data_IF_012694545104
#
_entry.id   IF_012694545104
#
_cell.length_a   1.000
_cell.length_b   1.000
_cell.length_c   1.000
_cell.angle_alpha   90.00
_cell.angle_beta   90.00
_cell.angle_gamma   90.00
#
_symmetry.space_group_name_H-M   'P 1'
#
loop_
_entity.id
_entity.type
_entity.pdbx_description
1 polymer ?
#
# COMPACT_ATOMS: atom_id res chain seq x y z
N UNK A 1 13.82 -3.08 1.40
CA UNK A 1 12.23 -2.73 2.04
C UNK A 1 12.12 -1.17 1.90
N UNK A 2 11.01 -1.24 0.90
CA UNK A 2 9.64 -0.07 0.81
C UNK A 2 9.23 0.42 1.37
N UNK A 3 8.90 1.67 2.60
CA UNK A 3 8.06 1.94 3.49
C UNK A 3 6.49 2.78 2.82
N UNK A 4 5.06 2.70 2.90
CA UNK A 4 4.43 3.18 1.88
C UNK A 4 3.70 4.01 3.33
N UNK A 5 3.74 5.27 3.28
CA UNK A 5 2.89 5.93 4.27
C UNK A 5 1.54 6.44 3.64
N UNK A 6 0.03 5.94 4.01
CA UNK A 6 -0.73 6.21 3.46
C UNK A 6 -1.55 6.99 4.73
N UNK A 7 -1.85 8.39 4.34
CA UNK A 7 -2.75 9.68 4.57
C UNK A 7 -3.94 9.67 4.35
N UNK A 8 -4.95 9.95 5.31
CA UNK A 8 -6.66 10.03 4.68
C UNK A 8 -7.31 8.55 4.80
N UNK A 9 -8.54 8.48 5.19
CA UNK A 9 -9.14 7.51 5.59
C UNK A 9 -10.74 7.34 4.49
N UNK A 10 -10.76 8.09 4.05
CA UNK A 10 -11.64 8.15 2.81
C UNK A 10 -11.73 7.40 1.91
N UNK A 11 -12.23 7.53 0.87
CA UNK A 11 -12.69 6.48 -0.56
C UNK A 11 -11.43 5.88 -0.89
N UNK A 12 -10.50 7.31 -1.41
CA UNK A 12 -8.97 6.92 -2.04
C UNK A 12 -8.52 6.58 -0.74
N UNK A 13 -8.37 6.90 0.53
CA UNK A 13 -7.60 5.82 1.29
C UNK A 13 -7.29 4.53 1.36
N UNK A 14 -8.94 3.98 1.20
CA UNK A 14 -9.37 2.61 1.05
C UNK A 14 -8.96 2.09 -0.24
N UNK A 15 -8.84 2.83 -1.38
CA UNK A 15 -8.96 2.22 -2.19
C UNK A 15 -7.19 2.06 -2.44
N UNK A 16 -6.51 2.92 -1.89
CA UNK A 16 -4.76 2.78 -1.86
C UNK A 16 -4.38 1.89 -1.13
N UNK A 17 -5.04 1.61 0.23
CA UNK A 17 -4.54 0.42 0.72
C UNK A 17 -5.18 -1.11 0.56
N UNK A 18 -6.04 -1.10 -0.57
CA UNK A 18 -6.05 -1.98 -1.29
C UNK A 18 -5.59 -2.58 -2.64
N UNK A 19 -4.82 -1.28 -3.30
CA UNK A 19 -3.93 -1.50 -4.22
C UNK A 19 -2.35 -2.03 -3.82
N UNK A 20 -2.04 -1.41 -2.78
CA UNK A 20 -0.73 -1.89 -2.31
C UNK A 20 -0.78 -2.79 -1.17
N UNK A 21 -1.95 -3.41 -0.76
CA UNK A 21 -1.78 -4.83 -0.24
C UNK A 21 -1.99 -5.76 -1.47
N UNK A 22 -2.20 -5.20 -2.70
CA UNK A 22 -2.43 -6.34 -3.70
C UNK A 22 -1.08 -6.78 -4.80
N UNK A 23 -0.16 -5.20 -4.86
CA UNK A 23 0.81 -4.79 -5.49
C UNK A 23 1.41 -6.12 -5.38
N UNK A 24 2.14 -6.92 -4.80
CA UNK A 24 2.92 -8.08 -5.37
C UNK A 24 2.38 -8.70 -6.44
N UNK A 25 0.95 -9.23 -6.63
CA UNK A 25 0.70 -9.77 -8.01
C UNK A 25 1.09 -9.47 -9.21
N UNK A 26 0.92 -8.19 -9.34
CA UNK A 26 1.65 -7.36 -10.61
C UNK A 26 3.04 -7.37 -10.74
N UNK A 27 4.31 -7.28 -9.32
CA UNK A 27 5.55 -7.50 -9.46
C UNK A 27 5.74 -8.43 -8.23
N UNK A 28 6.03 -9.70 -8.74
CA UNK A 28 6.27 -11.09 -8.23
C UNK A 28 7.67 -11.05 -7.39
N UNK A 29 8.48 -10.70 -8.22
CA UNK A 29 9.80 -10.43 -7.90
C UNK A 29 10.77 -9.39 -7.40
N UNK A 30 9.40 -8.68 -6.60
CA UNK A 30 10.07 -7.63 -5.63
C UNK A 30 9.64 -7.49 -3.91
N UNK A 31 10.44 -7.36 -3.27
CA UNK A 31 10.72 -7.31 -2.38
C UNK A 31 9.11 -6.63 -1.38
N UNK A 32 8.60 -7.22 -0.34
CA UNK A 32 7.08 -6.48 -0.13
C UNK A 32 6.96 -5.29 0.31
N UNK A 33 6.18 -4.48 0.03
CA UNK A 33 6.25 -3.25 0.69
C UNK A 33 5.40 -3.19 1.49
N UNK A 34 6.39 -2.17 2.77
CA UNK A 34 5.75 -2.15 4.23
C UNK A 34 4.67 -0.92 4.00
N UNK A 35 3.13 -1.31 4.06
CA UNK A 35 2.21 -0.56 4.46
C UNK A 35 1.91 0.13 5.77
N UNK A 36 1.73 1.39 5.82
CA UNK A 36 1.11 1.95 7.07
C UNK A 36 0.63 3.14 7.43
N UNK A 37 -0.48 2.98 8.13
CA UNK A 37 -1.27 4.80 8.17
C UNK A 37 -0.64 5.74 8.95
N UNK A 38 -0.78 6.69 8.41
CA UNK A 38 -0.55 8.23 9.29
C UNK A 38 -1.39 9.17 9.75
N UNK A 39 -2.44 9.12 9.37
CA UNK A 39 -3.37 9.81 10.23
C UNK A 39 -4.66 10.09 8.51
#
# INVERSE_FOLDING_TARGET
MVGVGLIGTGFMGKCHAIAWNAVGTVFPDVEKARLVHLG
#
